data_IF_304320726673
#
_entry.id   IF_304320726673
#
_cell.length_a   1.000
_cell.length_b   1.000
_cell.length_c   1.000
_cell.angle_alpha   90.00
_cell.angle_beta   90.00
_cell.angle_gamma   90.00
#
_symmetry.space_group_name_H-M   'P 1'
#
loop_
_entity.id
_entity.type
_entity.pdbx_description
1 polymer ?
#
# COMPACT_ATOMS: atom_id res chain seq x y z
N UNK A 1 30.09 -19.34 6.66
CA UNK A 1 29.93 -18.09 7.03
C UNK A 1 28.46 -17.76 6.30
N UNK A 2 27.69 -17.56 6.62
CA UNK A 2 26.02 -17.93 6.09
C UNK A 2 25.05 -16.26 6.01
N UNK A 3 25.70 -15.13 6.06
CA UNK A 3 24.89 -13.74 5.85
C UNK A 3 23.65 -13.40 4.70
N UNK A 4 23.96 -14.16 3.34
CA UNK A 4 23.42 -14.18 2.64
C UNK A 4 22.03 -14.73 2.01
N UNK A 5 21.04 -15.50 2.97
CA UNK A 5 19.88 -16.03 3.02
C UNK A 5 18.94 -15.37 3.24
N UNK A 6 19.02 -14.50 4.44
CA UNK A 6 17.54 -14.01 4.92
C UNK A 6 17.78 -12.27 4.19
N UNK A 7 18.40 -11.69 3.80
CA UNK A 7 18.38 -10.24 3.07
C UNK A 7 17.63 -10.67 2.11
N UNK A 8 18.25 -11.62 1.26
CA UNK A 8 17.30 -12.38 -0.56
C UNK A 8 15.82 -12.22 -0.02
N UNK A 9 15.92 -13.15 0.94
CA UNK A 9 13.92 -13.57 1.24
C UNK A 9 13.32 -12.27 1.76
N UNK A 10 13.74 -11.78 2.44
CA UNK A 10 12.94 -10.21 2.89
C UNK A 10 13.21 -9.18 1.87
N UNK A 11 14.02 -9.00 1.14
CA UNK A 11 13.84 -8.60 -0.30
C UNK A 11 12.90 -8.99 -1.32
N UNK A 12 12.88 -10.33 -1.25
CA UNK A 12 11.79 -10.89 -2.14
C UNK A 12 10.87 -10.81 -1.82
N UNK A 13 9.98 -11.00 -0.67
CA UNK A 13 8.45 -10.77 -0.13
C UNK A 13 8.37 -9.10 0.04
N UNK A 14 9.21 -8.35 0.26
CA UNK A 14 9.18 -6.55 -0.11
C UNK A 14 8.78 -6.43 -1.43
N UNK A 15 9.19 -7.00 -2.47
CA UNK A 15 8.82 -7.08 -3.87
C UNK A 15 7.63 -7.51 -4.78
N UNK A 16 6.67 -8.17 -3.90
CA UNK A 16 5.45 -8.75 -3.80
C UNK A 16 4.31 -8.11 -3.26
N UNK A 17 3.28 -7.92 -3.62
CA UNK A 17 1.96 -7.83 -2.63
C UNK A 17 0.53 -8.58 -3.29
N UNK A 18 -0.04 -8.92 -2.50
CA UNK A 18 -1.10 -10.06 -2.65
C UNK A 18 -2.03 -9.38 -3.21
N UNK A 19 -2.70 -9.79 -3.89
CA UNK A 19 -4.14 -9.15 -4.70
C UNK A 19 -5.25 -10.75 -4.51
N UNK A 20 -6.42 -10.27 -4.41
CA UNK A 20 -7.70 -10.51 -4.18
C UNK A 20 -8.36 -10.55 -6.21
N UNK A 21 -8.96 -12.27 -6.49
CA UNK A 21 -9.48 -12.16 -7.07
C UNK A 21 -11.04 -11.84 -6.96
N UNK A 22 -11.44 -10.79 -7.61
CA UNK A 22 -12.62 -10.51 -7.74
C UNK A 22 -14.22 -11.26 -8.61
N UNK A 23 -13.78 -12.40 -8.62
CA UNK A 23 -14.48 -13.74 -9.79
C UNK A 23 -15.00 -13.56 -8.46
N UNK A 24 -16.45 -13.55 -8.31
CA UNK A 24 -17.37 -14.18 -6.90
C UNK A 24 -17.10 -15.51 -6.46
N UNK A 25 -17.33 -16.73 -7.70
CA UNK A 25 -17.01 -17.32 -6.85
C UNK A 25 -15.21 -18.14 -6.82
N UNK A 26 -14.58 -17.86 -6.92
CA UNK A 26 -12.69 -17.25 -6.40
C UNK A 26 -12.68 -17.16 -5.63
N UNK A 27 -12.45 -15.84 -5.32
CA UNK A 27 -12.19 -14.82 -3.99
C UNK A 27 -10.54 -15.38 -3.40
N UNK A 28 -9.79 -15.65 -4.17
CA UNK A 28 -8.35 -16.44 -4.15
C UNK A 28 -7.59 -15.17 -4.08
N UNK A 29 -6.34 -15.66 -3.14
CA UNK A 29 -4.84 -14.32 -3.27
C UNK A 29 -4.12 -15.01 -4.21
N UNK A 30 -3.72 -13.91 -4.73
CA UNK A 30 -2.30 -13.92 -5.73
C UNK A 30 -1.20 -13.44 -4.87
N UNK A 31 0.05 -14.16 -5.40
CA UNK A 31 1.41 -13.43 -5.07
C UNK A 31 1.86 -13.05 -6.75
N UNK A 32 1.98 -11.34 -6.53
CA UNK A 32 2.14 -10.80 -7.67
C UNK A 32 3.41 -9.51 -7.41
N UNK A 33 4.50 -9.75 -8.58
CA UNK A 33 5.69 -8.92 -8.26
C UNK A 33 4.97 -7.12 -8.29
N UNK A 34 5.20 -6.74 -7.49
CA UNK A 34 4.87 -5.17 -7.79
C UNK A 34 5.42 -4.24 -8.32
N UNK A 35 6.34 -4.78 -9.18
CA UNK A 35 6.26 -3.75 -10.40
C UNK A 35 5.46 -4.48 -11.67
N UNK A 36 4.51 -5.51 -11.18
CA UNK A 36 3.34 -5.83 -12.27
C UNK A 36 2.15 -5.11 -11.75
N UNK A 37 2.10 -4.39 -10.53
CA UNK A 37 1.25 -3.77 -9.94
C UNK A 37 1.27 -2.21 -10.00
N UNK A 38 2.13 -1.72 -10.34
CA UNK A 38 2.19 -0.10 -11.02
C UNK A 38 1.05 0.21 -11.89
N UNK A 39 1.03 -0.54 -12.77
CA UNK A 39 0.00 0.02 -13.56
C UNK A 39 -1.81 -0.58 -13.35
N UNK A 40 -1.61 -1.29 -12.00
CA UNK A 40 -2.89 -1.82 -11.89
C UNK A 40 -4.09 -0.69 -11.22
N UNK A 41 -5.44 -0.41 -12.60
CA UNK A 41 -6.46 0.83 -11.88
C UNK A 41 -6.67 -0.30 -10.89
N UNK A 42 -6.39 0.07 -9.47
CA UNK A 42 -7.58 -0.08 -8.30
C UNK A 42 -8.85 0.25 -8.68
N UNK A 43 -9.85 0.55 -9.79
CA UNK A 43 -11.08 0.61 -9.82
C UNK A 43 -11.65 -0.34 -10.80
N UNK A 44 -10.80 -0.93 -11.60
CA UNK A 44 -10.77 -2.21 -12.37
C UNK A 44 -10.67 -3.26 -11.34
N UNK A 45 -11.82 -4.69 -11.54
CA UNK A 45 -11.40 -5.97 -10.99
C UNK A 45 -10.01 -6.53 -11.37
N UNK A 46 -9.85 -7.32 -10.21
CA UNK A 46 -8.58 -8.04 -11.30
C UNK A 46 -8.77 -9.60 -11.03
N UNK A 47 -8.38 -10.06 -11.95
CA UNK A 47 -8.84 -12.07 -12.00
C UNK A 47 -7.70 -12.48 -12.33
N UNK A 48 -7.60 -14.09 -11.77
CA UNK A 48 -6.27 -14.98 -11.65
C UNK A 48 -6.11 -15.30 -13.13
N UNK A 49 -6.40 -15.04 -13.85
CA UNK A 49 -5.64 -14.60 -15.34
C UNK A 49 -5.22 -13.91 -16.16
N UNK A 50 -5.28 -13.02 -14.77
CA UNK A 50 -4.47 -11.41 -15.28
C UNK A 50 -3.02 -11.89 -14.55
N UNK A 51 -2.81 -12.65 -13.74
CA UNK A 51 -1.41 -13.14 -12.76
C UNK A 51 -0.53 -13.25 -13.70
N UNK A 52 0.77 -12.69 -13.79
CA UNK A 52 1.50 -13.46 -15.01
C UNK A 52 2.55 -14.83 -14.71
N UNK A 53 2.36 -14.79 -13.31
CA UNK A 53 2.50 -16.12 -12.71
C UNK A 53 2.03 -17.80 -13.13
N UNK A 54 2.21 -18.06 -14.42
CA UNK A 54 1.38 -19.08 -15.10
C UNK A 54 0.86 -20.34 -14.28
N UNK A 55 1.60 -20.71 -13.43
CA UNK A 55 1.17 -21.28 -12.22
C UNK A 55 -0.13 -21.10 -11.25
N UNK A 56 -0.22 -19.64 -11.42
CA UNK A 56 -1.19 -19.31 -10.45
C UNK A 56 -1.84 -18.20 -10.81
N UNK A 57 -2.48 -18.49 -12.80
CA UNK A 57 -2.90 -17.63 -13.41
C UNK A 57 -4.59 -18.07 -13.67
N UNK A 58 -4.65 -19.20 -13.13
CA UNK A 58 -5.77 -19.66 -13.40
C UNK A 58 -7.12 -20.14 -11.64
N UNK A 59 -8.55 -19.81 -11.57
CA UNK A 59 -9.10 -19.21 -10.62
C UNK A 59 -9.52 -21.33 -10.09
N UNK A 60 -8.89 -22.07 -10.84
CA UNK A 60 -8.70 -23.69 -10.37
C UNK A 60 -7.44 -24.06 -9.72
N UNK A 61 -6.83 -23.08 -9.39
CA UNK A 61 -5.50 -23.48 -8.69
C UNK A 61 -5.62 -23.22 -7.52
N UNK A 62 -5.38 -24.01 -6.82
CA UNK A 62 -5.31 -23.89 -4.99
C UNK A 62 -4.86 -22.24 -5.09
N UNK A 63 -4.88 -21.82 -3.46
CA UNK A 63 -4.68 -20.33 -3.35
C UNK A 63 -2.88 -20.80 -2.67
N UNK A 64 -2.29 -19.78 -2.61
CA UNK A 64 -0.78 -20.14 -2.47
C UNK A 64 -1.06 -19.81 -0.71
N UNK A 65 0.41 -20.39 0.00
CA UNK A 65 0.21 -20.25 1.46
C UNK A 65 0.31 -18.63 1.74
N UNK A 66 -0.21 -18.22 2.63
CA UNK A 66 0.19 -17.39 2.72
C UNK A 66 1.22 -17.33 4.05
N UNK A 67 2.11 -16.23 4.17
CA UNK A 67 3.39 -16.87 4.95
C UNK A 67 2.93 -16.34 6.44
N UNK A 68 3.22 -17.56 7.41
CA UNK A 68 2.62 -17.10 8.93
C UNK A 68 3.69 -16.01 9.38
N UNK A 69 2.32 -14.95 9.95
CA UNK A 69 2.97 -13.84 10.63
C UNK A 69 4.42 -13.84 11.78
N UNK A 70 4.43 -15.31 11.98
CA UNK A 70 5.71 -15.56 13.05
C UNK A 70 6.96 -15.58 12.35
N UNK A 71 6.93 -16.08 11.75
CA UNK A 71 8.20 -16.12 10.70
C UNK A 71 8.65 -14.73 10.04
N UNK A 72 7.59 -14.47 9.54
CA UNK A 72 7.64 -12.78 8.83
C UNK A 72 8.51 -11.76 10.47
N UNK A 73 7.90 -11.61 11.25
CA UNK A 73 8.27 -11.09 12.87
C UNK A 73 9.56 -11.30 13.17
N UNK A 74 10.66 -12.89 13.24
CA UNK A 74 11.68 -13.53 12.89
C UNK A 74 12.48 -12.86 11.92
N UNK A 75 11.90 -12.47 11.07
CA UNK A 75 12.56 -11.56 9.99
C UNK A 75 12.91 -9.92 10.08
N UNK A 76 11.92 -9.88 10.85
CA UNK A 76 11.82 -8.54 11.10
C UNK A 76 11.02 -7.75 10.27
N UNK A 77 9.67 -8.18 9.48
CA UNK A 77 8.83 -7.92 8.84
C UNK A 77 7.61 -8.19 9.30
N UNK A 78 6.13 -7.00 8.87
CA UNK A 78 5.08 -7.06 9.38
C UNK A 78 3.97 -7.19 8.34
N UNK A 79 3.44 -7.24 7.95
CA UNK A 79 2.05 -7.33 6.63
C UNK A 79 1.62 -5.72 7.29
N UNK A 80 1.30 -5.40 6.04
CA UNK A 80 1.00 -3.85 6.00
C UNK A 80 -0.20 -3.76 5.58
N UNK A 81 -1.31 -4.31 5.83
CA UNK A 81 -2.88 -3.24 4.99
C UNK A 81 -3.36 -2.14 4.60
N UNK A 82 -2.39 -1.39 4.14
CA UNK A 82 -2.30 0.04 3.71
C UNK A 82 -2.79 0.33 2.39
N UNK A 83 -3.66 0.74 2.11
CA UNK A 83 -4.00 1.66 1.04
C UNK A 83 -3.36 2.38 0.47
N UNK A 84 -2.35 2.95 1.10
CA UNK A 84 -1.39 4.11 0.99
C UNK A 84 -0.08 4.21 0.93
N UNK A 85 0.76 3.55 0.03
CA UNK A 85 2.03 3.60 -0.16
C UNK A 85 3.04 4.80 0.06
N UNK A 86 4.33 4.70 0.70
CA UNK A 86 5.28 5.82 0.56
C UNK A 86 5.00 6.87 -0.76
N UNK A 87 5.27 7.65 -1.07
CA UNK A 87 4.74 8.41 -1.94
C UNK A 87 3.29 9.29 -2.84
N UNK A 88 1.95 8.40 -1.94
CA UNK A 88 0.73 8.34 -2.11
C UNK A 88 0.72 10.37 -1.47
N UNK A 89 0.11 10.54 -2.85
CA UNK A 89 -0.55 11.98 -2.53
C UNK A 89 -1.66 11.66 -1.82
N UNK A 90 -1.92 12.82 -0.54
CA UNK A 90 -2.88 12.83 0.14
C UNK A 90 -4.00 14.49 0.84
N UNK A 91 -4.71 13.67 1.18
CA UNK A 91 -5.72 15.36 1.91
C UNK A 91 -5.64 14.70 3.20
N UNK A 92 -5.31 15.73 4.37
CA UNK A 92 -4.77 15.61 5.54
C UNK A 92 -5.65 16.64 6.32
N UNK A 93 -6.56 16.33 7.24
CA UNK A 93 -6.89 17.66 8.22
C UNK A 93 -6.11 17.69 9.70
N UNK A 94 -5.36 18.82 9.65
CA UNK A 94 -4.79 18.59 10.84
C UNK A 94 -5.61 19.78 11.49
N UNK A 95 -6.22 19.85 12.47
CA UNK A 95 -6.63 20.64 13.89
C UNK A 95 -7.42 21.38 13.21
N UNK A 96 -7.36 22.81 13.68
CA UNK A 96 -7.80 24.35 12.59
C UNK A 96 -7.47 24.35 11.40
N UNK A 97 -6.51 23.77 10.34
CA UNK A 97 -6.15 24.05 9.58
C UNK A 97 -7.14 23.02 8.34
N UNK A 98 -7.47 24.31 7.30
CA UNK A 98 -8.31 23.18 6.24
C UNK A 98 -7.32 22.35 5.95
N UNK A 99 -8.38 21.33 4.84
CA UNK A 99 -7.57 20.06 4.62
C UNK A 99 -6.61 20.64 3.43
N UNK A 100 -5.04 20.09 3.36
CA UNK A 100 -4.17 19.95 3.06
C UNK A 100 -3.35 19.03 2.43
N UNK A 101 -2.98 19.41 0.68
CA UNK A 101 -2.46 18.02 0.09
C UNK A 101 -0.90 18.07 0.49
N UNK A 102 -0.30 16.77 0.91
CA UNK A 102 0.77 16.29 1.34
C UNK A 102 1.17 14.62 0.94
N UNK A 103 2.36 14.62 1.03
CA UNK A 103 2.64 13.43 0.28
C UNK A 103 3.62 12.55 1.56
N UNK A 104 2.64 11.18 1.59
CA UNK A 104 3.41 10.38 2.61
C UNK A 104 5.05 10.10 2.11
N UNK A 105 5.81 10.00 3.26
CA UNK A 105 7.33 9.98 3.38
C UNK A 105 7.69 9.56 4.94
N UNK A 106 8.82 8.52 4.66
CA UNK A 106 9.30 8.42 5.64
C UNK A 106 9.78 9.53 6.85
N UNK A 107 9.59 9.61 7.89
CA UNK A 107 9.88 10.26 9.29
C UNK A 107 11.81 10.31 9.09
N UNK A 108 12.21 11.84 8.81
CA UNK A 108 13.45 11.77 9.03
C UNK A 108 14.44 11.27 9.89
N UNK A 109 13.83 11.13 11.35
CA UNK A 109 14.21 10.51 12.36
C UNK A 109 14.30 9.04 12.74
N UNK A 110 12.89 8.25 12.47
CA UNK A 110 12.98 6.95 12.62
C UNK A 110 12.79 6.09 10.81
N UNK A 111 12.99 6.63 10.02
CA UNK A 111 13.01 5.82 8.58
C UNK A 111 11.69 5.29 8.52
N UNK A 112 10.74 5.36 9.40
CA UNK A 112 9.39 5.04 9.33
C UNK A 112 8.98 5.86 8.75
N UNK A 113 7.29 5.43 7.70
CA UNK A 113 6.02 6.13 7.62
C UNK A 113 4.54 5.72 8.31
N UNK A 114 4.93 4.77 8.93
CA UNK A 114 3.94 4.44 9.82
C UNK A 114 4.01 3.80 11.21
N UNK A 115 3.14 4.13 12.17
CA UNK A 115 2.41 3.64 13.24
C UNK A 115 1.28 2.49 13.61
N UNK A 116 1.96 1.84 14.42
CA UNK A 116 0.61 0.56 14.19
C UNK A 116 0.28 0.87 15.76
N UNK A 117 -1.02 0.78 15.93
CA UNK A 117 -1.94 0.54 17.24
C UNK A 117 -1.27 -0.95 18.15
N UNK A 118 -1.50 -1.18 19.13
CA UNK A 118 -1.97 -2.21 20.09
C UNK A 118 -2.32 -3.61 19.43
N UNK A 119 -3.06 -3.06 18.75
CA UNK A 119 -4.29 -4.17 18.21
C UNK A 119 -3.41 -4.42 16.05
N UNK A 120 -2.40 -3.83 16.24
CA UNK A 120 -1.75 -3.76 15.04
C UNK A 120 -1.94 -3.37 13.39
N UNK A 121 -3.43 -2.86 13.70
CA UNK A 121 -3.74 -1.42 12.76
C UNK A 121 -3.17 -0.43 13.24
N UNK A 122 -2.68 0.44 11.73
CA UNK A 122 -2.06 1.76 11.14
C UNK A 122 -2.94 2.54 11.73
N UNK A 123 -2.38 3.46 12.91
CA UNK A 123 -2.67 4.16 13.56
C UNK A 123 -2.51 5.50 12.90
N UNK A 124 -1.53 5.86 12.16
CA UNK A 124 -1.17 7.53 11.89
C UNK A 124 -0.08 7.10 10.49
N UNK A 125 0.20 7.69 9.81
CA UNK A 125 0.88 7.70 8.73
C UNK A 125 1.87 9.33 9.00
N UNK A 126 3.18 9.00 8.66
CA UNK A 126 3.70 10.20 8.42
C UNK A 126 4.12 10.80 6.89
N UNK A 127 3.95 12.37 7.31
CA UNK A 127 3.26 13.40 5.91
C UNK A 127 4.41 14.29 5.64
N UNK A 128 4.42 14.76 4.70
CA UNK A 128 4.93 16.29 4.55
C UNK A 128 3.66 16.78 3.61
N UNK A 129 3.77 17.92 4.47
CA UNK A 129 2.51 18.87 3.26
C UNK A 129 3.14 19.02 2.15
N UNK A 130 2.72 19.90 0.77
CA UNK A 130 2.82 20.50 -0.06
C UNK A 130 2.84 22.23 0.20
N UNK A 131 3.93 22.84 -0.07
CA UNK A 131 4.06 24.25 -0.20
C UNK A 131 4.99 24.98 0.46
N UNK A 132 5.51 26.24 0.39
CA UNK A 132 6.67 27.01 1.09
C UNK A 132 6.01 27.74 2.19
N UNK A 133 6.89 27.33 3.42
CA UNK A 133 7.42 26.36 3.97
C UNK A 133 6.85 24.71 4.00
N UNK A 134 7.59 23.84 3.92
CA UNK A 134 7.63 22.54 4.12
C UNK A 134 7.39 22.39 5.81
N UNK A 135 6.39 21.00 5.70
CA UNK A 135 6.47 21.06 7.22
C UNK A 135 5.56 19.48 6.79
N UNK A 136 5.83 18.87 8.48
CA UNK A 136 6.06 17.27 8.53
C UNK A 136 5.34 17.50 9.77
N UNK A 137 4.29 15.94 9.20
CA UNK A 137 3.19 15.90 10.77
C UNK A 137 3.11 14.05 10.39
N UNK A 138 2.90 13.39 12.04
CA UNK A 138 2.16 12.33 12.25
C UNK A 138 0.74 12.35 11.77
N UNK A 139 -0.25 11.98 10.67
CA UNK A 139 -1.38 12.03 11.06
C UNK A 139 -2.32 10.53 11.01
N UNK A 140 -3.05 10.83 12.08
CA UNK A 140 -4.26 10.06 12.41
C UNK A 140 -4.72 9.20 10.85
N UNK A 141 -4.68 8.33 10.32
CA UNK A 141 -5.51 7.44 9.77
C UNK A 141 -6.86 7.70 9.28
N UNK A 142 -7.57 8.62 10.73
CA UNK A 142 -9.10 9.05 10.71
C UNK A 142 -9.27 10.58 9.81
N UNK A 143 -8.21 11.03 10.00
CA UNK A 143 -7.94 12.52 9.44
C UNK A 143 -7.04 12.54 8.01
N UNK A 144 -7.40 11.57 6.99
CA UNK A 144 -6.66 11.19 5.56
C UNK A 144 -7.04 11.00 4.74
N UNK A 145 -7.82 11.55 3.62
CA UNK A 145 -8.14 11.03 2.53
C UNK A 145 -7.35 10.86 1.55
N UNK A 146 -7.46 10.03 0.89
CA UNK A 146 -7.01 9.99 -0.90
C UNK A 146 -7.04 11.25 -1.25
N UNK A 147 -6.05 11.74 -2.21
CA UNK A 147 -5.68 13.02 -3.05
C UNK A 147 -6.52 12.76 -4.23
N UNK A 148 -7.66 13.51 -4.67
CA UNK A 148 -8.52 13.65 -6.00
C UNK A 148 -8.69 14.71 -6.64
N UNK A 149 -7.75 14.83 -7.61
CA UNK A 149 -7.73 15.52 -8.56
C UNK A 149 -8.93 16.12 -9.13
N UNK A 150 -9.36 17.64 -9.08
CA UNK A 150 -11.35 17.59 -9.05
C UNK A 150 -10.82 17.43 -10.87
N UNK A 151 -12.07 16.67 -11.26
CA UNK A 151 -12.64 16.63 -13.27
C UNK A 151 -12.70 18.21 -13.05
N UNK A 152 -11.93 18.60 -13.91
CA UNK A 152 -13.42 20.01 -14.72
C UNK A 152 -13.68 19.95 -15.41
N UNK A 153 -15.21 19.98 -15.59
CA UNK A 153 -15.46 19.86 -16.65
C UNK A 153 -16.03 21.43 -17.67
N UNK A 154 -15.54 20.99 -18.23
CA UNK A 154 -15.29 22.25 -19.13
C UNK A 154 -15.94 22.22 -20.04
N UNK A 155 -17.30 23.13 -19.57
CA UNK A 155 -18.78 23.10 -20.14
C UNK A 155 -18.12 23.50 -21.64
N UNK A 156 -18.60 22.65 -22.93
CA UNK A 156 -18.66 22.89 -24.06
C UNK A 156 -19.96 23.96 -24.13
N UNK A 157 -19.99 24.81 -23.84
CA UNK A 157 -21.66 26.35 -23.64
C UNK A 157 -21.47 26.21 -25.47
N UNK A 158 -22.66 25.66 -25.42
CA UNK A 158 -22.60 26.07 -27.30
C UNK A 158 -23.58 27.35 -27.80
#
# INVERSE_FOLDING_TARGET
MDLNASESEASYLMAKIWIQCDSQDCLKWRLVPHKDTIDLDRKKPWYCHMNQDPFYSHCSVPEEKFPNEADLREHGLKFVYSKLPVGSLVMIKASKWPRWPAILCPDPCSGNYLHFGLDGHIEEYHAEFLGNPHSRFWASVKHIDHFHIPTVEVGLHK
#
